data_IF_186103022080
#
_entry.id   IF_186103022080
#
_cell.length_a   1.000
_cell.length_b   1.000
_cell.length_c   1.000
_cell.angle_alpha   90.00
_cell.angle_beta   90.00
_cell.angle_gamma   90.00
#
_symmetry.space_group_name_H-M   'P 1'
#
loop_
_entity.id
_entity.type
_entity.pdbx_description
1 polymer ?
#
# COMPACT_ATOMS: atom_id res chain seq x y z
N UNK A 1 -15.75 -0.66 8.91
CA UNK A 1 -15.27 -0.96 7.64
C UNK A 1 -14.55 0.67 7.82
N UNK A 2 -13.32 0.93 7.41
CA UNK A 2 -11.98 2.05 7.35
C UNK A 2 -12.82 2.38 5.87
N UNK A 3 -13.33 3.48 5.48
CA UNK A 3 -13.53 4.46 3.87
C UNK A 3 -12.61 4.64 3.36
N UNK A 4 -12.57 4.44 2.04
CA UNK A 4 -11.04 4.90 1.28
C UNK A 4 -10.81 6.54 1.50
N UNK A 5 -11.78 7.07 1.60
CA UNK A 5 -11.58 8.38 1.98
C UNK A 5 -11.25 8.70 3.70
N UNK A 6 -11.65 7.67 4.13
CA UNK A 6 -10.57 8.17 6.09
C UNK A 6 -9.76 7.57 5.64
N UNK A 7 -9.31 6.24 4.91
CA UNK A 7 -7.88 6.11 4.56
C UNK A 7 -6.93 6.81 4.19
N UNK A 8 -7.39 7.31 3.15
CA UNK A 8 -6.68 9.19 2.63
C UNK A 8 -6.46 10.24 3.51
N UNK A 9 -7.22 9.90 4.05
CA UNK A 9 -7.64 11.58 5.41
C UNK A 9 -6.43 11.46 6.61
N UNK A 10 -6.13 10.13 6.56
CA UNK A 10 -5.65 9.27 7.72
C UNK A 10 -4.23 9.74 6.81
N UNK A 11 -3.53 8.96 5.41
CA UNK A 11 -2.24 8.86 4.90
C UNK A 11 -1.89 10.49 4.96
N UNK A 12 -2.23 11.15 4.60
CA UNK A 12 -1.88 12.91 3.93
C UNK A 12 -0.91 13.60 5.14
N UNK A 13 -1.67 13.24 6.05
CA UNK A 13 -0.89 13.85 7.66
C UNK A 13 -0.15 13.81 7.83
N UNK A 14 0.78 11.96 7.82
CA UNK A 14 1.54 11.44 8.14
C UNK A 14 2.47 11.21 6.80
N UNK A 15 2.46 11.61 5.85
CA UNK A 15 3.27 11.67 4.78
C UNK A 15 3.88 13.30 5.16
N UNK A 16 2.61 14.56 4.99
CA UNK A 16 3.46 15.67 5.64
C UNK A 16 4.41 15.56 7.03
N UNK A 17 3.87 14.74 7.88
CA UNK A 17 4.94 14.87 8.87
C UNK A 17 5.88 14.22 8.71
N UNK A 18 5.88 12.86 7.65
CA UNK A 18 7.29 12.04 7.09
C UNK A 18 8.04 13.11 7.02
N UNK A 19 7.88 13.87 5.66
CA UNK A 19 8.95 14.97 4.93
C UNK A 19 9.20 16.12 5.95
N UNK A 20 8.76 16.34 6.86
CA UNK A 20 9.30 17.49 7.83
C UNK A 20 10.07 16.84 8.79
N UNK A 21 10.15 15.55 9.03
CA UNK A 21 11.18 14.68 10.05
C UNK A 21 12.06 14.79 9.17
N UNK A 22 12.57 14.35 7.60
CA UNK A 22 13.27 14.13 6.28
C UNK A 22 14.10 15.42 6.45
N UNK A 23 13.12 16.65 6.66
CA UNK A 23 14.14 17.58 6.36
C UNK A 23 14.92 18.19 7.51
N UNK A 24 14.17 17.86 9.04
CA UNK A 24 14.65 17.80 10.11
C UNK A 24 15.99 16.76 10.06
N UNK A 25 16.43 16.11 9.38
CA UNK A 25 17.23 14.95 9.32
C UNK A 25 17.11 13.62 10.58
N UNK A 26 15.13 13.59 10.54
CA UNK A 26 14.93 12.76 11.32
C UNK A 26 14.43 11.43 10.94
N UNK A 27 15.78 10.67 10.78
CA UNK A 27 15.06 9.54 9.73
C UNK A 27 14.79 8.53 10.14
N UNK A 28 14.46 8.12 11.71
CA UNK A 28 13.85 7.13 11.97
C UNK A 28 12.40 7.31 12.07
N UNK A 29 11.90 8.68 12.82
CA UNK A 29 10.67 9.01 12.86
C UNK A 29 9.98 9.67 11.18
N UNK A 30 11.00 9.70 9.73
CA UNK A 30 10.00 9.89 8.96
C UNK A 30 10.27 8.54 8.62
N UNK A 31 11.09 7.30 8.37
CA UNK A 31 10.66 5.96 7.88
C UNK A 31 9.97 5.56 8.13
N UNK A 32 9.27 5.88 9.80
CA UNK A 32 8.51 5.40 10.42
C UNK A 32 6.75 5.64 9.99
N UNK A 33 7.16 6.96 10.11
CA UNK A 33 5.43 7.77 9.54
C UNK A 33 5.37 7.54 8.03
N UNK A 34 6.53 7.52 7.01
CA UNK A 34 6.21 7.77 6.05
C UNK A 34 5.91 5.71 5.31
N UNK A 35 6.19 5.15 6.28
CA UNK A 35 5.76 3.76 5.57
C UNK A 35 4.18 3.47 6.24
N UNK A 36 3.74 3.96 7.11
CA UNK A 36 2.61 3.92 7.63
C UNK A 36 1.33 4.62 6.32
N UNK A 37 1.94 5.90 6.12
CA UNK A 37 1.17 6.65 4.99
C UNK A 37 1.31 5.80 3.53
N UNK A 38 2.48 4.78 3.44
CA UNK A 38 1.59 3.97 2.41
C UNK A 38 1.29 3.07 2.74
N UNK A 39 1.15 2.26 3.86
CA UNK A 39 0.20 0.86 4.31
C UNK A 39 -0.99 1.17 3.92
N UNK A 40 -1.23 2.97 4.90
CA UNK A 40 -2.50 3.73 4.51
C UNK A 40 -3.19 3.41 3.12
N UNK A 41 -2.50 3.77 2.24
CA UNK A 41 -2.69 4.22 0.24
C UNK A 41 -2.93 2.35 -0.06
N UNK A 42 -2.05 1.96 0.64
CA UNK A 42 -1.85 0.29 -0.17
C UNK A 42 -3.62 -0.38 0.21
N UNK A 43 -3.95 -0.17 1.73
CA UNK A 43 -5.39 -0.77 1.92
C UNK A 43 -6.31 -0.05 1.18
N UNK A 44 -6.13 1.31 1.01
CA UNK A 44 -7.04 1.98 -0.02
C UNK A 44 -7.40 1.67 -1.21
N UNK A 45 -5.69 1.24 -2.26
CA UNK A 45 -5.50 0.79 -3.10
C UNK A 45 -6.39 -0.84 -3.72
N UNK A 46 -6.24 -1.55 -2.05
CA UNK A 46 -7.05 -2.64 -1.78
C UNK A 46 -8.96 -2.65 -2.53
N UNK A 47 -9.28 -1.50 -1.11
CA UNK A 47 -10.68 -1.55 -1.40
C UNK A 47 -11.10 -1.35 -2.68
N UNK A 48 -10.12 -0.31 -3.61
CA UNK A 48 -10.78 -0.21 -5.17
C UNK A 48 -10.92 -1.21 -5.65
N UNK A 49 -9.53 -2.26 -5.75
CA UNK A 49 -9.32 -3.40 -6.31
C UNK A 49 -10.25 -4.30 -6.16
N UNK A 50 -10.99 -4.49 -4.75
CA UNK A 50 -11.67 -5.68 -4.53
C UNK A 50 -13.12 -5.15 -4.86
N UNK A 51 -13.59 -3.77 -5.04
CA UNK A 51 -14.45 -2.98 -5.55
C UNK A 51 -15.42 -3.21 -3.57
N UNK A 52 -14.55 -2.99 -2.67
CA UNK A 52 -15.07 -2.92 -1.61
C UNK A 52 -15.28 -1.47 -0.90
N UNK A 53 -16.21 -1.18 -0.60
CA UNK A 53 -16.63 -0.15 0.31
C UNK A 53 -15.30 0.62 1.19
N UNK A 54 -14.85 -0.51 2.06
CA UNK A 54 -13.87 0.31 2.94
C UNK A 54 -13.03 -1.30 3.49
N UNK A 55 -11.70 -1.13 4.04
CA UNK A 55 -10.55 -1.67 4.85
C UNK A 55 -11.37 -2.40 6.04
N UNK A 56 -11.37 -3.20 6.54
CA UNK A 56 -11.43 -4.26 7.56
C UNK A 56 -10.81 -3.45 8.39
N UNK A 57 -11.52 -3.47 9.99
CA UNK A 57 -11.05 -2.49 10.82
C UNK A 57 -11.04 -2.99 12.26
N UNK A 58 -12.36 -3.56 12.32
CA UNK A 58 -12.53 -4.29 13.20
C UNK A 58 -12.64 -5.72 13.41
N UNK A 59 -11.82 -6.22 14.39
CA UNK A 59 -12.04 -7.86 14.82
C UNK A 59 -12.85 -8.79 13.90
N UNK A 60 -14.43 -8.42 14.11
CA UNK A 60 -15.42 -8.63 13.52
C UNK A 60 -15.05 -8.99 12.29
N UNK A 61 -15.04 -7.52 11.14
CA UNK A 61 -14.84 -7.85 9.73
C UNK A 61 -13.14 -8.78 9.80
N UNK A 62 -12.58 -8.17 10.22
CA UNK A 62 -11.17 -9.71 10.07
C UNK A 62 -11.61 -11.31 9.96
N UNK A 63 -12.80 -11.42 10.61
CA UNK A 63 -12.87 -12.92 10.61
C UNK A 63 -13.09 -13.57 9.66
N UNK A 64 -13.85 -12.60 8.27
CA UNK A 64 -13.87 -12.79 7.21
C UNK A 64 -12.74 -13.11 5.90
N UNK A 65 -11.59 -12.36 6.78
CA UNK A 65 -10.78 -11.51 6.06
C UNK A 65 -9.37 -11.70 7.08
N UNK A 66 -9.19 -12.75 7.34
CA UNK A 66 -7.57 -13.07 8.74
C UNK A 66 -6.81 -12.83 7.98
N UNK A 67 -6.13 -12.91 6.51
CA UNK A 67 -5.38 -12.54 5.74
C UNK A 67 -5.07 -10.76 5.60
N UNK A 68 -5.96 -9.96 5.52
CA UNK A 68 -6.01 -8.63 5.91
C UNK A 68 -5.29 -8.39 7.06
N UNK A 69 -5.30 -9.30 7.72
CA UNK A 69 -5.06 -8.46 9.55
C UNK A 69 -3.39 -8.56 9.76
N UNK A 70 -2.82 -7.84 8.68
CA UNK A 70 -1.87 -7.32 8.57
C UNK A 70 -1.01 -5.90 8.63
N UNK A 71 -0.05 -5.82 9.28
CA UNK A 71 0.69 -4.36 8.78
C UNK A 71 2.25 -4.67 7.97
N UNK A 72 2.28 -5.64 7.63
CA UNK A 72 3.38 -6.10 6.57
C UNK A 72 3.23 -5.54 5.34
N UNK A 73 4.08 -4.51 5.13
CA UNK A 73 3.64 -3.81 3.38
C UNK A 73 3.84 -4.84 2.51
N UNK A 74 4.73 -5.96 2.60
CA UNK A 74 5.12 -6.87 1.92
C UNK A 74 3.47 -7.70 1.28
N UNK A 75 2.95 -7.91 2.48
CA UNK A 75 1.97 -8.77 2.53
C UNK A 75 0.62 -7.97 1.55
N UNK A 76 0.84 -6.94 1.74
CA UNK A 76 -0.22 -5.67 1.43
C UNK A 76 0.07 -5.23 -0.15
N UNK A 77 1.23 -5.55 -0.43
CA UNK A 77 1.99 -4.98 -2.07
C UNK A 77 1.27 -6.38 -2.57
N UNK A 78 1.80 -7.23 -2.20
CA UNK A 78 1.63 -8.50 -2.71
C UNK A 78 -0.30 -8.72 -3.51
N UNK A 79 -1.15 -8.59 -2.37
CA UNK A 79 -2.84 -8.07 -2.60
C UNK A 79 -2.68 -6.89 -3.62
N UNK A 80 -1.95 -5.75 -3.87
CA UNK A 80 -2.32 -4.89 -4.83
C UNK A 80 -1.84 -5.77 -6.21
N UNK A 81 -1.04 -6.57 -6.09
CA UNK A 81 -0.35 -7.36 -7.26
C UNK A 81 -1.48 -8.26 -7.97
N UNK A 82 -2.16 -9.27 -6.94
CA UNK A 82 -2.59 -10.61 -7.66
C UNK A 82 -3.73 -10.33 -8.54
N UNK A 83 -4.90 -9.71 -8.30
CA UNK A 83 -5.68 -9.39 -9.29
C UNK A 83 -4.78 -9.10 -10.87
N UNK A 84 -3.84 -8.38 -10.76
CA UNK A 84 -3.42 -7.97 -12.22
C UNK A 84 -2.67 -8.73 -12.71
N UNK A 85 -2.11 -10.32 -12.41
CA UNK A 85 -2.05 -11.59 -12.96
C UNK A 85 -3.02 -12.22 -13.33
N UNK A 86 -4.16 -12.18 -12.66
CA UNK A 86 -5.30 -13.04 -13.22
C UNK A 86 -6.03 -12.45 -14.42
N UNK A 87 -5.78 -11.22 -14.98
CA UNK A 87 -6.26 -10.48 -16.20
C UNK A 87 -5.38 -10.93 -16.95
N UNK A 88 -4.37 -10.69 -16.63
CA UNK A 88 -2.75 -11.40 -17.44
C UNK A 88 -2.54 -13.18 -17.47
N UNK A 89 -3.65 -13.67 -18.05
CA UNK A 89 -3.06 -14.94 -18.94
C UNK A 89 -2.15 -15.01 -19.83
N UNK A 90 -0.85 -16.10 -19.90
CA UNK A 90 -0.10 -16.10 -20.63
C UNK A 90 1.31 -15.28 -21.21
N UNK A 91 1.71 -15.25 -20.17
CA UNK A 91 3.41 -14.98 -20.27
C UNK A 91 4.36 -15.11 -19.68
N UNK A 92 4.54 -16.33 -19.30
CA UNK A 92 6.06 -17.09 -19.31
C UNK A 92 6.76 -17.05 -17.61
N UNK A 93 6.77 -17.98 -17.53
CA UNK A 93 7.54 -18.21 -16.23
C UNK A 93 9.15 -17.69 -16.35
N UNK A 94 9.56 -17.16 -15.11
CA UNK A 94 11.04 -16.80 -14.91
C UNK A 94 11.10 -16.53 -13.29
N UNK A 95 12.29 -16.31 -12.47
CA UNK A 95 12.07 -15.80 -11.66
C UNK A 95 13.20 -14.56 -11.17
N UNK A 96 12.78 -13.59 -10.67
CA UNK A 96 13.22 -12.25 -10.75
C UNK A 96 12.88 -11.35 -9.35
N UNK A 97 13.59 -11.46 -8.06
CA UNK A 97 13.21 -10.43 -7.36
C UNK A 97 15.38 -10.78 -6.20
N UNK A 98 15.87 -9.84 -7.03
CA UNK A 98 17.31 -9.44 -6.85
C UNK A 98 17.39 -7.97 -7.18
N UNK A 99 17.70 -7.19 -6.04
CA UNK A 99 18.76 -5.67 -5.85
C UNK A 99 18.29 -4.65 -6.07
N UNK A 100 18.01 -3.65 -5.13
CA UNK A 100 16.66 -2.33 -4.62
C UNK A 100 17.44 -1.37 -5.53
N UNK A 101 17.50 -1.05 -6.50
CA UNK A 101 17.74 -0.26 -7.83
C UNK A 101 16.50 -0.07 -8.15
N UNK A 102 15.33 -0.75 -8.10
CA UNK A 102 14.27 -0.43 -9.03
C UNK A 102 12.63 0.36 -8.16
N UNK A 103 12.91 0.30 -6.93
CA UNK A 103 12.05 1.04 -5.85
C UNK A 103 11.91 2.53 -6.15
N UNK A 104 12.38 2.91 -7.10
CA UNK A 104 12.29 4.33 -7.34
C UNK A 104 10.89 4.75 -8.74
N UNK A 105 11.30 3.12 -9.85
CA UNK A 105 10.66 3.37 -10.74
C UNK A 105 9.14 3.22 -10.42
N UNK A 106 8.73 2.24 -9.44
CA UNK A 106 7.29 2.14 -9.15
C UNK A 106 6.79 3.33 -8.61
N UNK A 107 6.98 4.25 -7.93
CA UNK A 107 6.74 5.31 -7.45
C UNK A 107 6.82 6.58 -8.55
N UNK A 108 7.06 6.40 -9.67
CA UNK A 108 6.63 7.39 -10.93
C UNK A 108 6.07 6.65 -11.86
N UNK A 109 6.27 5.21 -11.61
CA UNK A 109 4.52 4.49 -12.26
C UNK A 109 3.66 4.49 -11.84
N UNK A 110 3.24 4.52 -10.57
CA UNK A 110 2.08 5.19 -9.95
C UNK A 110 1.91 6.42 -9.37
N UNK A 111 2.60 7.34 -9.80
CA UNK A 111 2.02 8.95 -10.05
C UNK A 111 1.59 9.05 -11.51
N UNK A 112 1.94 8.14 -12.49
CA UNK A 112 1.85 8.56 -14.17
C UNK A 112 0.44 7.84 -13.98
N UNK A 113 -0.12 7.32 -13.38
CA UNK A 113 -1.77 6.47 -13.50
C UNK A 113 -2.72 7.33 -13.43
N UNK A 114 -2.87 8.97 -13.18
CA UNK A 114 -3.89 9.45 -13.02
C UNK A 114 -4.47 10.10 -14.66
N UNK A 115 -5.29 9.26 -15.21
CA UNK A 115 -5.74 9.57 -16.45
C UNK A 115 -7.29 8.25 -16.35
#
# INVERSE_FOLDING_TARGET
MLTIADLETLARPRLHEATALLIARQFDGSSYLGRYAVELILKARICVHLDWKGYPETRKEFEKYTSLRTHHLETLLDLTVFKKKSELKMITTGPIFQSGRQRIAIAHQVASLKR
#
